data_IF_429380052854
#
_entry.id   IF_429380052854
#
_cell.length_a   1.000
_cell.length_b   1.000
_cell.length_c   1.000
_cell.angle_alpha   90.00
_cell.angle_beta   90.00
_cell.angle_gamma   90.00
#
_symmetry.space_group_name_H-M   'P 1'
#
loop_
_entity.id
_entity.type
_entity.pdbx_description
1 polymer ?
#
# COMPACT_ATOMS: atom_id res chain seq x y z
N UNK A 1 11.81 -14.05 24.96
CA UNK A 1 11.84 -13.17 24.25
C UNK A 1 13.10 -11.87 25.02
N UNK A 2 14.04 -11.65 24.44
CA UNK A 2 15.26 -10.92 24.49
C UNK A 2 14.91 -9.70 23.94
N UNK A 3 15.41 -9.04 24.65
CA UNK A 3 15.62 -7.60 23.51
C UNK A 3 16.81 -7.05 22.96
N UNK A 4 17.33 -6.95 22.09
CA UNK A 4 18.41 -7.05 21.15
C UNK A 4 18.87 -5.79 20.73
N UNK A 5 19.41 -4.82 21.17
CA UNK A 5 19.59 -3.69 20.75
C UNK A 5 20.82 -3.28 19.81
N UNK A 6 20.55 -2.49 18.61
CA UNK A 6 21.19 -2.02 17.57
C UNK A 6 22.26 -0.83 18.29
N UNK A 7 23.44 -1.27 18.32
CA UNK A 7 24.77 -0.35 18.82
C UNK A 7 24.59 1.29 18.37
N UNK A 8 24.31 1.42 17.09
CA UNK A 8 24.44 2.33 15.97
C UNK A 8 25.31 2.53 15.11
N UNK A 9 25.21 3.64 14.30
CA UNK A 9 25.97 3.67 12.86
C UNK A 9 25.52 2.87 11.79
N UNK A 10 26.71 2.72 11.02
CA UNK A 10 25.90 1.61 9.58
C UNK A 10 26.14 0.43 9.92
N UNK A 11 25.85 -0.75 9.63
CA UNK A 11 25.94 -2.06 9.66
C UNK A 11 25.23 -2.80 8.99
N UNK A 12 25.02 -4.38 9.21
CA UNK A 12 24.66 -5.34 8.67
C UNK A 12 23.89 -6.28 10.15
N UNK A 13 22.43 -6.79 9.48
CA UNK A 13 21.64 -6.86 10.62
C UNK A 13 22.30 -7.95 10.91
N UNK A 14 22.98 -9.03 10.23
CA UNK A 14 23.50 -10.21 10.30
C UNK A 14 24.93 -10.27 10.97
N UNK A 15 25.50 -8.94 11.22
CA UNK A 15 26.71 -9.12 12.52
C UNK A 15 26.23 -9.23 13.60
N UNK A 16 26.88 -9.77 14.39
CA UNK A 16 26.63 -9.83 15.74
C UNK A 16 27.03 -8.28 16.36
N UNK A 17 28.11 -7.92 16.62
CA UNK A 17 29.11 -6.99 16.71
C UNK A 17 28.18 -5.48 16.51
N UNK A 18 27.34 -5.50 15.35
CA UNK A 18 26.63 -4.43 15.15
C UNK A 18 25.15 -4.48 16.45
N UNK A 19 24.97 -5.62 17.15
CA UNK A 19 23.98 -5.54 18.38
C UNK A 19 25.04 -5.47 19.73
N UNK A 20 23.99 -5.53 20.78
CA UNK A 20 24.36 -5.54 22.19
C UNK A 20 23.56 -6.63 22.79
N UNK A 21 23.74 -7.73 23.14
CA UNK A 21 25.02 -7.93 23.74
C UNK A 21 25.94 -8.84 22.86
N UNK A 22 26.36 -8.51 21.74
CA UNK A 22 27.08 -9.17 20.32
C UNK A 22 26.51 -10.36 19.90
N UNK A 23 25.26 -10.25 20.03
CA UNK A 23 24.14 -11.39 19.11
C UNK A 23 23.53 -11.24 18.40
N UNK A 24 23.36 -11.48 17.17
CA UNK A 24 21.84 -11.43 16.19
C UNK A 24 20.54 -12.01 16.82
N UNK A 25 19.58 -10.85 16.77
CA UNK A 25 18.57 -11.20 16.95
C UNK A 25 17.78 -12.20 16.05
N UNK A 26 16.86 -13.12 16.64
CA UNK A 26 16.51 -14.16 16.31
C UNK A 26 15.18 -14.46 16.55
N UNK A 27 14.25 -15.25 16.28
CA UNK A 27 12.73 -15.38 16.59
C UNK A 27 12.12 -15.42 17.76
N UNK A 28 12.83 -15.32 19.18
CA UNK A 28 12.50 -15.07 20.31
C UNK A 28 12.57 -13.82 20.36
N UNK A 29 13.00 -13.02 19.87
CA UNK A 29 13.61 -11.82 20.58
C UNK A 29 12.94 -10.59 19.58
N UNK A 30 13.11 -9.33 20.31
CA UNK A 30 12.75 -7.95 19.92
C UNK A 30 14.33 -7.10 19.60
N UNK A 31 14.20 -7.06 18.17
CA UNK A 31 14.99 -6.32 17.68
C UNK A 31 14.94 -4.70 17.85
N UNK A 32 15.78 -3.82 18.63
CA UNK A 32 15.42 -2.51 19.04
C UNK A 32 16.61 -1.19 17.92
N UNK A 33 15.69 -0.16 17.21
CA UNK A 33 16.73 0.74 16.83
C UNK A 33 16.52 2.05 17.47
N UNK A 34 17.32 2.28 18.44
CA UNK A 34 17.08 3.25 19.05
C UNK A 34 18.16 4.13 19.27
N UNK A 35 18.16 5.44 20.02
CA UNK A 35 19.01 6.31 20.07
C UNK A 35 19.43 7.53 19.57
N UNK A 36 20.00 8.11 19.38
CA UNK A 36 19.84 9.76 18.39
C UNK A 36 21.04 10.05 17.38
N UNK A 37 21.99 8.85 17.18
CA UNK A 37 22.86 9.02 15.94
C UNK A 37 22.15 8.73 14.85
N UNK A 38 22.93 8.60 13.66
CA UNK A 38 22.36 8.02 12.38
C UNK A 38 22.58 6.48 12.75
N UNK A 39 21.68 5.59 12.62
CA UNK A 39 21.63 4.20 11.97
C UNK A 39 21.19 3.81 10.70
N UNK A 40 22.48 2.81 10.18
CA UNK A 40 21.97 2.26 8.69
C UNK A 40 21.63 0.95 8.96
N UNK A 41 20.75 0.34 8.77
CA UNK A 41 20.76 -1.16 9.52
C UNK A 41 20.65 -1.90 8.08
N UNK A 42 21.41 -2.83 7.36
CA UNK A 42 20.75 -3.26 6.01
C UNK A 42 20.57 -4.74 6.56
N UNK A 43 19.27 -5.37 5.97
CA UNK A 43 19.47 -6.82 5.21
C UNK A 43 19.59 -7.38 3.75
N UNK A 44 20.62 -7.60 3.73
CA UNK A 44 20.64 -7.84 2.33
C UNK A 44 19.67 -9.10 1.25
N UNK A 45 19.96 -8.32 0.32
CA UNK A 45 19.16 -8.96 -0.80
C UNK A 45 19.09 -10.58 -0.75
N UNK A 46 19.95 -11.45 -0.26
CA UNK A 46 20.33 -13.09 0.02
C UNK A 46 20.22 -13.26 1.70
N UNK A 47 19.67 -12.44 2.21
CA UNK A 47 19.46 -12.90 3.91
C UNK A 47 17.37 -13.30 4.21
N UNK A 48 17.55 -13.89 5.54
CA UNK A 48 16.53 -14.31 5.99
C UNK A 48 16.69 -14.08 7.35
N UNK A 49 16.09 -12.88 7.35
CA UNK A 49 16.12 -12.27 9.17
C UNK A 49 14.12 -12.89 9.86
N UNK A 50 14.44 -13.51 10.64
CA UNK A 50 12.96 -13.53 11.36
C UNK A 50 13.04 -13.51 13.10
N UNK A 51 12.41 -12.74 13.22
CA UNK A 51 12.46 -11.97 14.36
C UNK A 51 10.99 -11.81 15.81
N UNK A 52 10.73 -12.01 16.72
CA UNK A 52 9.34 -11.84 17.40
C UNK A 52 8.70 -10.60 17.13
N UNK A 53 9.73 -9.30 17.18
CA UNK A 53 9.38 -7.80 16.76
C UNK A 53 11.02 -7.20 16.45
N UNK A 54 10.42 -6.10 15.83
CA UNK A 54 11.20 -4.29 15.63
C UNK A 54 10.28 -3.61 16.07
N UNK A 55 11.45 -2.76 16.88
CA UNK A 55 11.07 -1.72 17.13
C UNK A 55 12.26 -0.15 16.71
N UNK A 56 11.76 0.57 16.34
CA UNK A 56 12.37 1.71 15.38
C UNK A 56 11.70 3.18 16.15
N UNK A 57 12.92 3.50 17.31
CA UNK A 57 12.53 4.65 17.97
C UNK A 57 13.24 5.67 17.54
N UNK A 58 14.23 5.93 16.85
CA UNK A 58 15.32 6.25 16.31
C UNK A 58 15.01 7.24 15.12
N UNK A 59 14.91 8.51 15.04
CA UNK A 59 14.36 9.57 13.85
C UNK A 59 15.44 9.71 12.76
N UNK A 60 16.96 9.16 13.40
CA UNK A 60 17.67 9.45 12.09
C UNK A 60 18.08 7.49 12.03
N UNK A 61 17.29 6.34 12.02
CA UNK A 61 17.67 5.48 11.65
C UNK A 61 16.56 5.34 10.52
N UNK A 62 17.18 4.14 9.72
CA UNK A 62 16.77 3.66 8.28
C UNK A 62 17.26 2.11 8.56
N UNK A 63 16.21 1.41 8.16
CA UNK A 63 16.44 -0.08 7.90
C UNK A 63 16.04 -0.37 6.66
N UNK A 64 16.95 -1.04 6.16
CA UNK A 64 17.15 -1.14 4.40
C UNK A 64 16.49 -2.58 4.01
N UNK A 65 15.23 -3.01 3.78
CA UNK A 65 14.97 -4.43 3.91
C UNK A 65 15.09 -4.67 1.95
N UNK A 66 16.58 -5.36 1.58
CA UNK A 66 16.46 -6.15 0.14
C UNK A 66 16.10 -7.16 0.38
N UNK A 67 16.58 -8.00 1.44
CA UNK A 67 16.63 -9.57 1.54
C UNK A 67 14.81 -9.85 2.68
N UNK A 68 14.93 -10.90 3.24
CA UNK A 68 13.77 -10.86 3.69
C UNK A 68 13.30 -11.16 5.30
N UNK A 69 12.37 -10.15 5.98
CA UNK A 69 12.23 -9.95 6.83
C UNK A 69 10.95 -10.53 7.68
N UNK A 70 10.78 -11.34 8.59
CA UNK A 70 9.83 -11.68 9.18
C UNK A 70 9.84 -11.62 10.33
N UNK A 71 8.67 -10.67 11.18
CA UNK A 71 8.27 -10.27 12.35
C UNK A 71 6.46 -10.59 12.98
N UNK A 72 6.24 -10.63 13.96
CA UNK A 72 5.31 -10.72 14.22
C UNK A 72 4.32 -9.28 14.70
N UNK A 73 6.05 -8.45 14.81
CA UNK A 73 4.99 -6.96 14.93
C UNK A 73 6.56 -6.18 14.56
N UNK A 74 6.40 -5.11 13.96
CA UNK A 74 7.04 -4.09 13.34
C UNK A 74 6.44 -2.11 14.32
N UNK A 75 6.94 -2.27 15.49
CA UNK A 75 6.60 -0.93 15.68
C UNK A 75 7.81 -0.04 15.19
N UNK A 76 7.01 1.07 14.13
CA UNK A 76 7.72 1.97 13.61
C UNK A 76 7.07 3.27 14.06
N UNK A 77 7.67 4.05 15.57
CA UNK A 77 7.53 5.14 16.38
C UNK A 77 8.24 6.19 15.73
N UNK A 78 9.48 5.60 14.59
CA UNK A 78 10.37 7.22 14.27
C UNK A 78 10.74 6.56 13.26
N UNK A 79 11.97 6.88 12.32
CA UNK A 79 12.63 6.25 11.47
C UNK A 79 12.40 6.20 10.23
N UNK A 80 13.07 5.15 9.53
CA UNK A 80 12.72 4.72 7.82
C UNK A 80 12.53 3.48 7.89
N UNK A 81 11.66 2.69 7.55
CA UNK A 81 11.78 1.25 6.64
C UNK A 81 11.76 1.64 5.32
N UNK A 82 12.88 1.22 4.84
CA UNK A 82 12.92 0.80 2.66
C UNK A 82 12.98 0.03 2.86
N UNK A 83 11.77 -1.07 1.89
CA UNK A 83 11.20 -2.30 1.66
C UNK A 83 11.78 -2.51 -0.15
N UNK A 84 12.58 -2.96 -0.29
CA UNK A 84 13.27 -3.80 -1.52
C UNK A 84 13.04 -4.87 -1.99
N UNK A 85 12.80 -5.86 -0.60
CA UNK A 85 13.15 -7.53 -0.91
C UNK A 85 11.57 -7.46 -0.41
N UNK A 86 11.00 -8.04 0.75
CA UNK A 86 9.87 -9.15 1.42
C UNK A 86 9.93 -8.56 3.01
N UNK A 87 9.21 -8.10 3.33
CA UNK A 87 8.33 -7.99 4.81
C UNK A 87 7.57 -8.65 4.75
N UNK A 88 7.11 -9.72 5.87
CA UNK A 88 6.53 -10.91 5.95
C UNK A 88 5.41 -11.30 7.69
N UNK A 89 4.28 -12.04 7.65
CA UNK A 89 3.59 -12.01 8.63
C UNK A 89 3.63 -10.87 9.53
N UNK A 90 3.75 -9.65 9.32
CA UNK A 90 4.22 -8.37 10.47
C UNK A 90 2.58 -7.55 10.80
N UNK A 91 2.39 -7.54 12.46
CA UNK A 91 1.62 -6.02 12.09
C UNK A 91 2.90 -5.28 12.75
N UNK A 92 2.40 -4.29 11.11
CA UNK A 92 3.22 -2.90 11.25
C UNK A 92 2.90 -1.42 12.08
N UNK A 93 3.14 -0.91 12.44
CA UNK A 93 2.17 0.15 13.90
C UNK A 93 2.87 1.16 13.13
N UNK A 94 2.40 2.30 12.14
CA UNK A 94 2.86 3.43 11.91
C UNK A 94 2.28 4.44 12.69
N UNK A 95 3.16 4.67 13.75
CA UNK A 95 3.30 5.58 14.87
C UNK A 95 4.26 6.71 14.97
N UNK A 96 4.84 7.17 13.77
CA UNK A 96 5.76 8.27 13.57
C UNK A 96 6.95 7.97 12.43
N UNK A 97 7.12 7.38 12.64
CA UNK A 97 7.78 6.66 11.28
C UNK A 97 7.45 6.76 9.63
N UNK A 98 8.52 6.40 8.68
CA UNK A 98 7.77 6.02 7.36
C UNK A 98 7.97 4.75 7.29
N UNK A 99 7.40 4.02 5.92
CA UNK A 99 7.61 2.56 5.56
C UNK A 99 7.59 3.17 3.96
N UNK A 100 8.47 3.36 3.13
CA UNK A 100 9.31 3.26 2.04
C UNK A 100 9.08 2.13 1.17
N UNK A 101 8.94 1.78 0.00
CA UNK A 101 8.72 1.29 -1.12
C UNK A 101 10.24 2.21 -2.38
N UNK A 102 11.09 1.05 -2.49
CA UNK A 102 11.55 1.18 -3.88
C UNK A 102 10.61 -0.14 -5.08
N UNK A 103 10.65 -1.59 -4.89
CA UNK A 103 9.72 -2.58 -5.42
C UNK A 103 9.75 -3.68 -4.23
N UNK A 104 9.28 -3.31 -2.76
CA UNK A 104 8.86 -4.01 -2.06
C UNK A 104 7.61 -4.97 -1.66
N UNK A 105 8.04 -5.99 -1.07
CA UNK A 105 6.70 -6.81 -0.59
C UNK A 105 5.92 -6.59 0.60
N UNK A 106 5.13 -6.82 1.11
CA UNK A 106 4.28 -7.13 1.80
C UNK A 106 3.29 -8.20 1.57
N UNK A 107 3.55 -9.54 2.43
CA UNK A 107 3.69 -10.92 2.66
C UNK A 107 2.75 -10.98 3.78
N UNK A 108 1.12 -11.36 3.79
CA UNK A 108 0.98 -11.92 4.56
C UNK A 108 1.09 -10.29 6.05
N UNK A 109 0.83 -9.46 5.64
CA UNK A 109 0.44 -8.75 6.79
C UNK A 109 -0.06 -7.44 7.11
N UNK A 110 -0.20 -6.95 8.19
CA UNK A 110 -1.19 -5.65 8.47
C UNK A 110 -0.48 -4.63 8.83
N UNK A 111 -1.14 -3.77 8.36
CA UNK A 111 -1.15 -1.84 8.48
C UNK A 111 -1.61 -1.80 10.24
N UNK A 112 -1.51 -1.33 10.77
CA UNK A 112 -2.28 -0.45 11.47
C UNK A 112 -1.56 1.25 11.53
N UNK A 113 -2.08 2.00 11.35
CA UNK A 113 -1.90 3.64 11.18
C UNK A 113 -2.24 3.64 9.33
N UNK A 114 -1.41 5.45 9.21
CA UNK A 114 -1.73 5.30 7.97
C UNK A 114 -0.62 5.16 6.86
N UNK A 115 -0.61 4.18 6.03
CA UNK A 115 0.19 4.42 4.76
C UNK A 115 0.61 5.20 3.73
N UNK A 116 1.38 5.34 3.82
CA UNK A 116 1.83 6.49 2.69
C UNK A 116 3.10 6.03 1.35
N UNK A 117 2.18 6.08 0.11
CA UNK A 117 3.32 5.79 -0.61
C UNK A 117 3.64 7.34 -1.68
N UNK A 118 4.63 7.77 -0.88
CA UNK A 118 5.11 9.12 -1.15
C UNK A 118 6.25 8.95 -3.14
N UNK A 119 6.74 8.16 -2.96
CA UNK A 119 7.77 8.13 -3.84
C UNK A 119 7.61 7.83 -5.15
N UNK A 120 8.26 7.48 -5.80
CA UNK A 120 7.77 6.67 -7.33
C UNK A 120 8.21 4.70 -7.17
N UNK A 121 7.86 4.65 -6.00
CA UNK A 121 7.85 3.12 -5.25
C UNK A 121 7.15 1.95 -5.64
N UNK A 122 6.71 1.18 -5.71
CA UNK A 122 5.59 -0.33 -6.19
C UNK A 122 5.71 -1.07 -4.43
N UNK A 123 4.65 -0.80 -3.34
CA UNK A 123 4.21 -1.98 -2.60
C UNK A 123 3.27 -2.68 -3.65
N UNK A 124 3.85 -3.88 -3.44
CA UNK A 124 3.15 -5.42 -3.99
C UNK A 124 2.85 -5.98 -2.32
N UNK A 125 1.40 -6.82 -2.50
CA UNK A 125 1.14 -7.31 -1.46
C UNK A 125 0.57 -8.70 -2.21
N UNK A 126 0.92 -9.75 -1.20
CA UNK A 126 0.29 -11.18 -1.82
C UNK A 126 0.22 -11.62 -0.27
N UNK A 127 -0.75 -12.80 0.02
CA UNK A 127 -1.32 -13.06 1.20
C UNK A 127 -2.53 -12.65 1.67
N UNK A 128 -2.21 -12.88 2.92
CA UNK A 128 -3.54 -11.67 3.21
C UNK A 128 -3.00 -10.43 3.60
N UNK A 129 -3.99 -9.58 3.67
CA UNK A 129 -3.62 -8.15 4.07
C UNK A 129 -4.49 -7.37 4.15
N UNK A 130 -4.58 -6.64 5.77
CA UNK A 130 -5.23 -5.66 6.51
C UNK A 130 -4.85 -4.03 6.31
N UNK A 131 -5.45 -3.51 6.35
CA UNK A 131 -5.18 -1.41 6.97
C UNK A 131 -6.01 -1.66 7.80
N UNK A 132 -6.06 -0.80 8.89
CA UNK A 132 -6.76 -0.53 9.62
C UNK A 132 -6.30 1.24 10.67
N UNK A 133 -6.97 1.75 11.09
CA UNK A 133 -6.41 3.06 12.39
C UNK A 133 -5.31 2.53 13.14
N UNK A 134 -4.94 3.99 13.87
CA UNK A 134 -3.67 3.63 14.63
C UNK A 134 -4.56 2.34 15.67
N UNK A 135 -3.37 1.92 16.52
CA UNK A 135 -3.54 0.90 17.47
C UNK A 135 -4.69 -0.24 16.84
N UNK A 136 -4.91 -0.72 15.89
CA UNK A 136 -5.41 -1.97 14.95
C UNK A 136 -6.64 -1.50 15.13
N UNK A 137 -7.19 -0.67 15.23
CA UNK A 137 -9.10 -0.06 15.35
C UNK A 137 -9.29 0.76 14.18
N UNK A 138 -10.52 0.48 13.64
CA UNK A 138 -11.57 1.42 12.65
C UNK A 138 -10.93 1.16 11.61
N UNK A 139 -11.47 2.01 10.56
CA UNK A 139 -11.05 1.86 9.18
C UNK A 139 -9.18 2.41 9.51
N UNK A 140 -8.58 1.72 8.05
CA UNK A 140 -7.51 2.04 7.67
C UNK A 140 -7.46 2.98 6.35
N UNK A 141 -6.52 3.64 6.26
CA UNK A 141 -6.18 4.83 5.73
C UNK A 141 -4.69 4.58 5.05
N UNK A 142 -4.84 4.35 2.76
CA UNK A 142 -3.77 4.44 2.42
C UNK A 142 -3.85 5.41 1.41
N UNK A 143 -2.36 6.35 1.51
CA UNK A 143 -2.32 7.54 0.58
C UNK A 143 -1.51 6.69 -0.37
N UNK A 144 -1.97 7.25 -1.87
CA UNK A 144 -1.08 7.26 -3.40
C UNK A 144 -0.74 7.96 -3.19
N UNK A 145 0.32 8.66 -3.56
CA UNK A 145 0.28 10.37 -3.71
C UNK A 145 2.17 10.86 -4.28
N UNK A 146 2.42 10.00 -4.40
CA UNK A 146 3.60 10.00 -5.00
C UNK A 146 4.25 10.31 -7.12
N UNK A 147 5.45 9.92 -7.27
CA UNK A 147 5.57 10.19 -8.59
C UNK A 147 6.04 8.78 -9.29
N UNK A 148 4.74 8.58 -9.72
CA UNK A 148 4.45 7.21 -10.48
C UNK A 148 4.34 5.99 -9.22
N UNK A 149 3.48 6.20 -8.32
CA UNK A 149 3.40 5.63 -7.14
C UNK A 149 2.78 3.95 -7.37
N UNK A 150 2.72 3.27 -6.78
CA UNK A 150 1.78 2.05 -7.12
C UNK A 150 1.36 0.95 -5.77
N UNK A 151 0.41 0.51 -5.66
CA UNK A 151 -0.10 -0.47 -4.65
C UNK A 151 -0.99 -1.47 -5.53
N UNK A 152 0.22 -2.40 -5.77
CA UNK A 152 -0.05 -3.93 -6.21
C UNK A 152 -0.68 -5.25 -5.59
N UNK A 153 -1.90 -5.66 -5.41
CA UNK A 153 -2.24 -6.37 -5.32
C UNK A 153 -2.32 -7.65 -6.12
N UNK A 154 -0.97 -8.45 -6.01
CA UNK A 154 -0.73 -9.90 -6.63
C UNK A 154 -0.90 -11.03 -6.55
N UNK A 155 -1.82 -11.53 -5.92
CA UNK A 155 -2.79 -12.62 -6.28
C UNK A 155 -3.55 -12.81 -7.02
N UNK A 156 -4.15 -14.62 -7.15
CA UNK A 156 -5.47 -14.42 -8.30
C UNK A 156 -6.85 -14.17 -7.75
N UNK A 157 -6.69 -14.06 -6.26
CA UNK A 157 -7.76 -13.21 -5.99
C UNK A 157 -7.95 -12.97 -4.44
N UNK A 158 -7.91 -11.24 -4.50
CA UNK A 158 -7.22 -10.40 -3.44
C UNK A 158 -8.67 -9.85 -3.20
N UNK A 159 -8.66 -9.48 -1.48
CA UNK A 159 -10.10 -8.57 -0.88
C UNK A 159 -9.41 -7.55 -0.16
N UNK A 160 -9.78 -6.48 -0.21
CA UNK A 160 -9.52 -5.13 0.60
C UNK A 160 -10.91 -4.58 1.25
N UNK A 161 -10.98 -4.91 2.88
CA UNK A 161 -12.16 -4.44 3.37
C UNK A 161 -12.32 -2.79 4.48
N UNK A 162 -12.98 -2.15 4.76
CA UNK A 162 -12.73 -1.16 5.92
C UNK A 162 -11.65 0.00 5.47
N UNK A 163 -11.41 0.43 4.75
CA UNK A 163 -10.25 1.01 3.54
C UNK A 163 -10.71 2.35 3.14
N UNK A 164 -10.32 3.21 3.71
CA UNK A 164 -10.14 4.53 2.54
C UNK A 164 -8.64 4.49 1.87
N UNK A 165 -8.92 4.51 0.81
CA UNK A 165 -7.80 4.50 -0.34
C UNK A 165 -7.52 6.22 -0.89
N UNK A 166 -6.99 6.77 -0.92
CA UNK A 166 -6.82 8.64 -1.56
C UNK A 166 -5.48 8.33 -2.26
N UNK A 167 -6.11 9.10 -3.85
CA UNK A 167 -5.02 8.21 -4.67
C UNK A 167 -4.27 9.83 -5.48
N UNK A 168 -3.66 10.21 -5.49
CA UNK A 168 -3.71 11.68 -6.78
C UNK A 168 -2.35 12.64 -6.11
N UNK A 169 -1.18 12.60 -6.72
CA UNK A 169 -0.25 13.50 -6.26
C UNK A 169 0.07 14.86 -7.56
N UNK A 170 0.42 15.45 -7.23
CA UNK A 170 1.01 16.74 -8.40
C UNK A 170 1.59 16.24 -9.68
N UNK A 171 2.33 15.32 -9.73
CA UNK A 171 2.81 14.82 -10.95
C UNK A 171 3.19 12.93 -11.24
N UNK A 172 3.23 12.92 -11.83
CA UNK A 172 3.22 11.20 -12.23
C UNK A 172 1.82 10.39 -11.88
N UNK A 173 2.05 9.21 -12.77
CA UNK A 173 0.50 8.01 -12.42
C UNK A 173 0.20 7.37 -11.34
N UNK A 174 0.15 7.49 -10.52
CA UNK A 174 -0.31 7.13 -9.20
C UNK A 174 -1.38 5.63 -9.30
N UNK A 175 -1.15 4.51 -9.10
CA UNK A 175 -2.11 3.38 -9.59
C UNK A 175 -2.08 2.62 -8.31
N UNK A 176 -3.90 2.26 -7.78
CA UNK A 176 -3.82 1.10 -7.56
C UNK A 176 -4.16 -0.14 -8.51
N UNK A 177 -3.60 -1.36 -8.60
CA UNK A 177 -3.75 -2.06 -9.45
C UNK A 177 -3.45 -3.78 -8.78
N UNK A 178 -4.28 -4.76 -9.66
CA UNK A 178 -4.00 -5.50 -9.45
C UNK A 178 -3.79 -7.23 -10.52
N UNK A 179 -2.86 -7.60 -10.50
CA UNK A 179 -2.81 -8.90 -10.93
C UNK A 179 -3.76 -10.01 -11.27
N UNK A 180 -4.91 -10.31 -10.37
CA UNK A 180 -5.78 -11.26 -10.45
C UNK A 180 -7.10 -10.25 -10.33
N UNK A 181 -7.66 -11.05 -9.52
CA UNK A 181 -9.16 -10.67 -9.11
C UNK A 181 -9.13 -9.76 -7.56
N UNK A 182 -9.25 -8.48 -7.88
CA UNK A 182 -8.86 -7.67 -6.42
C UNK A 182 -11.03 -7.52 -6.10
N UNK A 183 -11.02 -7.98 -4.91
CA UNK A 183 -12.34 -7.14 -4.36
C UNK A 183 -12.04 -5.96 -3.87
N UNK A 184 -12.54 -4.73 -3.46
CA UNK A 184 -12.75 -3.63 -2.99
C UNK A 184 -14.25 -3.58 -2.25
N UNK A 185 -14.05 -4.14 -0.70
CA UNK A 185 -15.23 -4.48 -0.04
C UNK A 185 -16.49 -3.33 0.16
N UNK A 186 -17.38 -3.84 0.75
CA UNK A 186 -18.69 -2.75 1.01
C UNK A 186 -18.16 -1.84 2.28
N UNK A 187 -17.37 -1.79 2.94
CA UNK A 187 -16.59 -0.85 3.79
C UNK A 187 -15.55 -0.01 3.16
N UNK A 188 -14.92 -0.47 1.73
CA UNK A 188 -13.48 0.42 1.18
C UNK A 188 -14.07 1.79 0.40
N UNK A 189 -13.77 2.52 0.85
CA UNK A 189 -13.66 4.02 -0.06
C UNK A 189 -12.34 4.06 -1.19
N UNK A 190 -12.56 4.41 -2.17
CA UNK A 190 -11.88 4.91 -3.33
C UNK A 190 -11.83 6.50 -3.68
N UNK A 191 -11.17 7.05 -3.25
CA UNK A 191 -11.29 8.26 -3.50
C UNK A 191 -9.50 9.23 -4.53
N UNK A 192 -10.45 10.48 -5.10
CA UNK A 192 -9.15 10.96 -5.55
C UNK A 192 -8.88 12.43 -4.59
N UNK A 193 -7.40 12.83 -4.99
CA UNK A 193 -6.80 14.13 -4.65
C UNK A 193 -7.55 15.26 -4.84
N UNK A 194 -7.29 16.33 -4.65
CA UNK A 194 -7.80 17.61 -5.09
C UNK A 194 -6.32 17.90 -6.67
N UNK A 195 -5.63 17.04 -6.39
CA UNK A 195 -4.73 17.81 -7.79
C UNK A 195 -4.70 16.53 -8.98
N UNK A 196 -4.39 17.17 -10.16
CA UNK A 196 -4.79 16.65 -11.34
C UNK A 196 -4.06 15.42 -11.91
N UNK A 197 -4.89 15.30 -12.75
CA UNK A 197 -3.86 13.57 -13.22
C UNK A 197 -3.89 12.15 -12.09
N UNK A 198 -4.85 11.63 -13.08
CA UNK A 198 -5.13 10.06 -12.27
C UNK A 198 -4.78 8.91 -13.33
N UNK A 199 -4.50 8.35 -13.27
CA UNK A 199 -4.53 6.81 -13.74
C UNK A 199 -4.83 5.65 -13.07
N UNK A 200 -5.66 5.53 -12.87
CA UNK A 200 -6.06 4.16 -12.23
C UNK A 200 -6.20 3.09 -13.05
N UNK A 201 -5.03 2.77 -13.28
CA UNK A 201 -4.77 1.52 -14.05
C UNK A 201 -4.41 0.41 -13.36
N UNK A 202 -6.07 -0.31 -12.88
CA UNK A 202 -6.41 -1.48 -12.50
C UNK A 202 -6.00 -2.63 -13.61
N UNK A 203 -4.27 -2.49 -13.95
CA UNK A 203 -3.40 -3.96 -14.70
C UNK A 203 -2.90 -2.99 -15.43
N UNK A 204 -1.79 -2.11 -15.08
CA UNK A 204 -0.53 -1.24 -16.01
C UNK A 204 -0.06 -2.69 -16.57
N UNK A 205 0.42 -3.68 -16.23
CA UNK A 205 1.16 -4.26 -16.89
C UNK A 205 0.33 -6.27 -16.83
N UNK A 206 -0.86 -6.20 -16.35
CA UNK A 206 -1.46 -7.51 -16.29
C UNK A 206 -2.79 -7.68 -16.02
N UNK A 207 -4.29 -7.89 -17.14
CA UNK A 207 -4.86 -9.03 -16.42
C UNK A 207 -6.10 -8.65 -15.69
N UNK A 208 -6.03 -7.98 -14.78
CA UNK A 208 -6.70 -8.08 -13.78
C UNK A 208 -7.71 -7.62 -13.78
N UNK A 209 -9.07 -8.24 -12.78
CA UNK A 209 -10.42 -8.01 -12.54
C UNK A 209 -10.64 -7.05 -11.52
N UNK A 210 -11.46 -5.80 -11.49
CA UNK A 210 -12.02 -5.40 -10.03
C UNK A 210 -13.02 -5.56 -9.93
N UNK A 211 -13.90 -5.49 -9.02
CA UNK A 211 -14.68 -5.81 -7.96
C UNK A 211 -15.38 -4.63 -7.32
N UNK A 212 -16.10 -3.17 -7.39
CA UNK A 212 -16.52 -2.57 -6.45
C UNK A 212 -17.62 -3.15 -5.72
N UNK A 213 -17.48 -3.78 -4.42
CA UNK A 213 -18.53 -3.78 -3.30
C UNK A 213 -18.95 -2.15 -2.77
N UNK A 214 -17.64 -1.60 -2.89
CA UNK A 214 -17.50 0.11 -1.90
C UNK A 214 -18.23 1.01 -2.63
N UNK A 215 -17.36 2.23 -2.42
CA UNK A 215 -17.62 3.54 -3.01
C UNK A 215 -16.08 3.99 -3.44
N UNK A 216 -16.39 4.57 -4.47
CA UNK A 216 -15.71 4.56 -5.76
C UNK A 216 -15.80 6.17 -5.67
N UNK A 217 -15.19 6.94 -5.90
CA UNK A 217 -15.66 8.96 -5.78
C UNK A 217 -14.30 9.57 -6.36
N UNK A 218 -14.84 10.30 -7.53
CA UNK A 218 -14.32 11.20 -8.58
C UNK A 218 -14.40 12.39 -8.18
N UNK A 219 -13.79 13.24 -7.34
CA UNK A 219 -14.43 14.67 -7.13
C UNK A 219 -13.39 15.53 -6.99
N UNK A 220 -12.01 15.71 -7.72
CA UNK A 220 -11.11 16.34 -7.90
C UNK A 220 -11.44 17.24 -9.11
N UNK A 221 -11.87 18.30 -8.90
CA UNK A 221 -12.29 19.97 -9.48
C UNK A 221 -11.76 19.92 -11.25
N UNK A 222 -10.64 19.57 -11.35
CA UNK A 222 -9.79 19.09 -12.55
C UNK A 222 -9.27 18.21 -12.74
N UNK A 223 -9.41 17.12 -12.25
CA UNK A 223 -8.72 15.96 -12.19
C UNK A 223 -9.78 14.87 -13.01
N UNK A 224 -9.00 13.90 -13.70
CA UNK A 224 -9.46 12.88 -14.01
C UNK A 224 -9.44 12.05 -13.43
N UNK A 225 -10.32 10.59 -13.84
CA UNK A 225 -10.50 9.19 -13.31
C UNK A 225 -10.70 7.98 -13.84
N UNK A 226 -9.22 7.29 -14.63
CA UNK A 226 -9.21 6.61 -15.09
C UNK A 226 -9.42 4.96 -14.51
N UNK A 227 -10.98 4.28 -14.70
CA UNK A 227 -10.85 2.88 -14.35
C UNK A 227 -9.97 2.07 -15.71
N UNK A 228 -8.94 1.50 -15.92
CA UNK A 228 -8.76 0.90 -17.44
C UNK A 228 -8.94 -0.87 -16.23
N UNK A 229 -9.02 -1.59 -17.09
CA UNK A 229 -8.98 -3.27 -16.57
C UNK A 229 -9.56 -4.07 -17.53
N UNK A 230 -9.18 -5.09 -17.84
CA UNK A 230 -9.81 -6.44 -18.89
C UNK A 230 -11.27 -5.90 -18.21
N UNK A 231 -11.46 -6.60 -16.86
CA UNK A 231 -13.16 -6.22 -16.37
C UNK A 231 -12.90 -5.58 -14.96
N UNK A 232 -14.35 -4.80 -15.22
CA UNK A 232 -14.69 -3.84 -14.38
C UNK A 232 -15.91 -4.49 -13.94
N UNK A 233 -16.15 -4.85 -12.52
CA UNK A 233 -17.76 -4.85 -12.27
C UNK A 233 -17.89 -4.19 -10.80
N UNK A 234 -19.03 -3.27 -11.18
CA UNK A 234 -19.77 -2.33 -10.13
C UNK A 234 -20.92 -3.01 -9.29
N UNK A 235 -20.81 -3.84 -8.25
CA UNK A 235 -22.10 -3.44 -7.45
C UNK A 235 -22.36 -2.93 -6.57
N UNK A 236 -21.19 -1.90 -5.92
CA UNK A 236 -21.24 -0.72 -5.31
C UNK A 236 -22.12 0.62 -5.75
N UNK A 237 -20.80 1.74 -5.13
CA UNK A 237 -21.35 2.95 -5.76
C UNK A 237 -20.30 3.67 -6.56
N UNK A 238 -20.41 4.23 -7.56
CA UNK A 238 -19.61 5.34 -7.98
C UNK A 238 -20.19 6.68 -8.49
N UNK A 239 -19.86 7.58 -7.89
CA UNK A 239 -20.04 9.12 -7.97
C UNK A 239 -19.16 9.89 -8.34
N UNK A 240 -19.07 10.59 -9.73
CA UNK A 240 -18.71 11.82 -9.73
C UNK A 240 -19.24 12.93 -9.64
N UNK A 241 -18.66 14.22 -8.89
CA UNK A 241 -18.98 15.61 -8.79
C UNK A 241 -17.96 16.28 -9.12
N UNK A 242 -18.02 17.97 -8.34
CA UNK A 242 -17.21 18.60 -8.16
C UNK A 242 -16.72 19.31 -9.73
N UNK A 243 -17.59 18.70 -10.64
CA UNK A 243 -16.88 19.39 -12.33
C UNK A 243 -15.62 18.00 -12.79
N UNK A 244 -15.03 17.08 -11.88
CA UNK A 244 -14.11 15.86 -12.04
C UNK A 244 -14.95 15.05 -13.57
N UNK A 245 -13.78 14.41 -14.19
CA UNK A 245 -14.20 13.88 -15.41
C UNK A 245 -13.64 12.03 -14.98
N UNK A 246 -14.54 11.04 -15.18
CA UNK A 246 -14.37 9.89 -14.98
C UNK A 246 -14.07 9.30 -16.17
N UNK A 247 -13.15 8.32 -16.30
CA UNK A 247 -13.10 7.43 -17.55
C UNK A 247 -13.04 6.06 -17.23
N UNK A 248 -13.89 5.12 -17.56
CA UNK A 248 -14.31 3.53 -17.81
C UNK A 248 -13.73 3.13 -18.77
N UNK A 249 -12.62 2.50 -18.96
CA UNK A 249 -11.78 1.67 -20.24
C UNK A 249 -11.84 0.70 -20.08
N UNK A 250 -12.73 -0.22 -19.38
CA UNK A 250 -12.44 -1.77 -19.28
C UNK A 250 -12.00 -2.49 -21.14
N UNK A 251 -10.80 -2.98 -21.40
CA UNK A 251 -10.65 -3.52 -22.18
C UNK A 251 -11.27 -5.12 -22.81
N UNK A 252 -12.43 -5.35 -21.60
CA UNK A 252 -13.38 -6.48 -22.22
C UNK A 252 -14.83 -6.18 -21.71
N UNK A 253 -15.07 -5.96 -20.28
CA UNK A 253 -16.15 -6.22 -19.50
C UNK A 253 -16.34 -5.40 -18.29
N UNK A 254 -17.17 -4.20 -18.85
CA UNK A 254 -17.94 -3.34 -17.47
C UNK A 254 -19.15 -3.72 -17.22
N UNK A 255 -19.23 -4.66 -15.91
CA UNK A 255 -20.59 -4.69 -15.47
C UNK A 255 -21.11 -3.64 -14.13
N UNK A 256 -22.72 -2.71 -14.18
CA UNK A 256 -22.70 -2.33 -13.25
C UNK A 256 -24.02 -2.21 -12.70
N UNK A 257 -24.29 -3.18 -11.29
CA UNK A 257 -25.55 -3.41 -11.04
C UNK A 257 -25.36 -2.61 -9.43
N UNK A 258 -24.63 -1.60 -9.72
CA UNK A 258 -24.31 -0.57 -8.25
C UNK A 258 -24.55 0.50 -8.79
N UNK A 259 -24.95 2.16 -7.98
CA UNK A 259 -25.17 3.29 -8.42
C UNK A 259 -24.05 3.83 -9.07
N UNK A 260 -24.36 4.54 -10.16
CA UNK A 260 -23.66 5.19 -10.79
C UNK A 260 -24.52 7.07 -10.73
N UNK A 261 -23.54 7.75 -10.15
CA UNK A 261 -24.35 9.25 -9.74
C UNK A 261 -23.43 10.57 -10.86
N UNK A 262 -23.68 11.27 -11.33
CA UNK A 262 -23.07 11.77 -12.02
C UNK A 262 -23.33 13.67 -11.24
N UNK A 263 -22.61 14.05 -11.00
CA UNK A 263 -22.66 15.66 -10.20
C UNK A 263 -23.13 16.81 -11.65
N UNK A 264 -23.24 17.68 -11.12
CA UNK A 264 -23.02 18.87 -12.34
C UNK A 264 -21.92 19.17 -12.89
N UNK A 265 -21.96 19.40 -14.05
CA UNK A 265 -20.25 19.74 -14.72
C UNK A 265 -19.57 18.34 -14.34
N UNK A 266 -19.45 17.14 -14.48
CA UNK A 266 -18.84 16.20 -14.14
C UNK A 266 -19.16 15.36 -15.74
N UNK A 267 -18.36 14.66 -16.05
CA UNK A 267 -18.55 13.63 -16.47
C UNK A 267 -17.76 12.16 -16.55
N UNK A 268 -19.17 11.27 -17.03
CA UNK A 268 -18.35 10.02 -17.14
C UNK A 268 -18.43 9.22 -18.50
N UNK A 269 -17.47 9.47 -18.88
CA UNK A 269 -17.02 8.39 -20.31
C UNK A 269 -16.41 7.08 -19.86
N UNK A 270 -17.96 6.23 -20.98
CA UNK A 270 -17.32 4.44 -21.04
C UNK A 270 -17.04 4.19 -22.04
N UNK A 271 -15.75 3.72 -22.22
CA UNK A 271 -15.16 3.65 -23.72
C UNK A 271 -14.30 1.96 -23.38
N UNK A 272 -13.89 1.52 -24.71
CA UNK A 272 -12.78 0.90 -25.23
C UNK A 272 -13.24 -0.61 -24.84
N UNK A 273 -14.37 -1.07 -24.67
CA UNK A 273 -14.99 -2.24 -24.07
C UNK A 273 -15.97 -3.14 -25.50
N UNK A 274 -15.54 -4.45 -24.87
CA UNK A 274 -16.38 -5.22 -25.73
C UNK A 274 -17.66 -5.73 -25.36
N UNK A 275 -17.78 -5.46 -23.83
CA UNK A 275 -19.45 -5.53 -23.00
C UNK A 275 -19.57 -5.09 -22.23
N UNK A 276 -20.96 -3.65 -21.99
CA UNK A 276 -21.33 -3.61 -20.79
C UNK A 276 -22.79 -3.56 -21.04
N UNK A 277 -23.17 -4.19 -19.58
CA UNK A 277 -24.02 -4.27 -18.83
C UNK A 277 -24.60 -3.23 -17.25
N UNK A 278 -25.50 -2.60 -17.72
CA UNK A 278 -26.28 -2.25 -16.75
C UNK A 278 -27.69 -2.33 -16.51
N UNK A 279 -27.47 -2.65 -14.76
CA UNK A 279 -29.08 -3.47 -14.43
C UNK A 279 -29.68 -3.02 -13.23
#
# INVERSE_FOLDING_TARGET
MATIDWNGGSGDWNDPSDWTPEQVPTTGDTATITGTIASDVLINGNETVSVAGVTIDNPLASLEVDGYLSADTIALQAGTITDDGTIANATIALDGGSLDFGFGLLYNDKIEGALVLGGSGTAEIQGTFAATGIDGTGPGTITIDGADSTLLFNDATDSLDNTTITIGSAGGLDSLSAGGVLTLGTGVVVQTTTTAFLDVALASDGAGTIINDGSIIADAASGEMDLESPAFINNGAITVAGGADLEITPYGTFANTGLLTIGNASTATIAYLNTFTNT
#
